data_IF_190450171616
#
_entry.id   IF_190450171616
#
_cell.length_a   1.000
_cell.length_b   1.000
_cell.length_c   1.000
_cell.angle_alpha   90.00
_cell.angle_beta   90.00
_cell.angle_gamma   90.00
#
_symmetry.space_group_name_H-M   'P 1'
#
loop_
_entity.id
_entity.type
_entity.pdbx_description
1 polymer ?
#
# COMPACT_ATOMS: atom_id res chain seq x y z
N UNK A 1 7.83 -80.53 4.00
CA UNK A 1 6.51 -81.02 4.95
C UNK A 1 6.34 -79.44 5.00
N UNK A 2 5.14 -79.39 4.46
CA UNK A 2 4.40 -78.02 4.18
C UNK A 2 3.12 -78.35 4.05
N UNK A 3 2.36 -77.82 5.21
CA UNK A 3 0.83 -78.41 4.66
C UNK A 3 0.01 -77.38 5.75
N UNK A 4 -1.32 -76.28 4.59
CA UNK A 4 -1.81 -75.47 5.52
C UNK A 4 -3.31 -76.46 6.19
N UNK A 5 -4.09 -75.75 6.83
CA UNK A 5 -5.50 -74.78 6.30
C UNK A 5 -6.13 -74.11 7.16
N UNK A 6 -6.48 -72.25 6.52
CA UNK A 6 -8.06 -72.53 5.84
C UNK A 6 -9.44 -72.39 7.18
N UNK A 7 -9.68 -71.24 6.96
CA UNK A 7 -10.59 -70.41 7.95
C UNK A 7 -11.76 -71.06 6.96
N UNK A 8 -13.06 -70.67 7.61
CA UNK A 8 -14.43 -70.42 7.54
C UNK A 8 -15.72 -70.57 8.29
N UNK A 9 -16.27 -70.12 8.82
CA UNK A 9 -17.85 -70.17 8.91
C UNK A 9 -18.09 -69.93 10.82
N UNK A 10 -19.15 -69.06 10.95
CA UNK A 10 -20.47 -68.33 10.20
C UNK A 10 -21.20 -67.59 11.37
N UNK A 11 -21.79 -66.74 10.43
CA UNK A 11 -22.73 -65.67 11.79
C UNK A 11 -23.89 -66.56 12.31
N UNK A 12 -24.47 -65.16 13.57
CA UNK A 12 -25.99 -65.19 13.75
C UNK A 12 -25.53 -64.76 14.91
N UNK A 13 -26.47 -63.74 15.17
CA UNK A 13 -27.43 -62.74 15.20
C UNK A 13 -28.37 -62.62 16.37
N UNK A 14 -28.70 -61.04 17.05
CA UNK A 14 -29.48 -60.70 18.06
C UNK A 14 -29.60 -59.72 17.59
N UNK A 15 -31.56 -59.59 17.52
CA UNK A 15 -32.65 -58.20 17.24
C UNK A 15 -32.53 -57.73 18.72
N UNK A 16 -32.84 -56.51 18.19
CA UNK A 16 -33.37 -55.47 19.86
C UNK A 16 -34.22 -54.20 19.35
N UNK A 17 -35.20 -54.13 19.42
CA UNK A 17 -35.56 -52.66 18.28
C UNK A 17 -36.73 -51.92 20.27
N UNK A 18 -36.74 -50.91 20.12
CA UNK A 18 -37.39 -49.24 20.74
C UNK A 18 -36.48 -49.09 21.88
N UNK A 19 -36.60 -47.49 21.92
CA UNK A 19 -37.14 -46.55 21.43
C UNK A 19 -36.88 -45.08 21.64
N UNK A 20 -37.33 -44.08 21.32
CA UNK A 20 -35.98 -43.17 21.03
C UNK A 20 -35.73 -42.26 21.99
N UNK A 21 -34.39 -41.11 21.61
CA UNK A 21 -34.18 -40.39 22.52
C UNK A 21 -33.83 -39.45 20.97
N UNK A 22 -34.61 -38.42 21.27
CA UNK A 22 -34.32 -37.20 20.44
C UNK A 22 -32.85 -36.50 20.83
N UNK A 23 -31.94 -36.46 19.83
CA UNK A 23 -30.59 -35.71 19.98
C UNK A 23 -30.96 -35.24 18.16
N UNK A 24 -31.01 -33.72 18.81
CA UNK A 24 -30.89 -32.79 17.79
C UNK A 24 -29.44 -33.11 17.01
N UNK A 25 -29.50 -34.01 15.94
CA UNK A 25 -27.66 -33.24 14.69
C UNK A 25 -28.14 -32.96 13.92
N UNK A 26 -27.36 -31.82 14.14
CA UNK A 26 -27.72 -30.88 12.92
C UNK A 26 -26.80 -31.35 11.88
N UNK A 27 -27.35 -31.39 11.09
CA UNK A 27 -27.22 -31.62 9.49
C UNK A 27 -25.68 -30.76 9.27
N UNK A 28 -24.83 -31.00 9.21
CA UNK A 28 -23.48 -30.57 8.62
C UNK A 28 -23.51 -31.05 7.32
N UNK A 29 -24.12 -29.73 6.62
CA UNK A 29 -23.97 -30.00 5.20
C UNK A 29 -22.28 -30.43 4.46
N UNK A 30 -22.28 -31.08 3.69
CA UNK A 30 -20.81 -31.16 3.52
C UNK A 30 -20.14 -30.08 2.41
N UNK A 31 -19.17 -29.46 3.59
CA UNK A 31 -18.24 -28.43 2.78
C UNK A 31 -18.15 -28.43 1.00
N UNK A 32 -19.44 -27.39 0.76
CA UNK A 32 -19.03 -27.45 -0.89
C UNK A 32 -18.19 -27.03 -1.21
N UNK A 33 -17.06 -27.88 -2.18
CA UNK A 33 -15.70 -27.17 -2.48
C UNK A 33 -16.46 -25.84 -3.17
N UNK A 34 -15.50 -24.83 -2.55
CA UNK A 34 -15.60 -22.94 -3.60
C UNK A 34 -14.89 -23.50 -4.89
N UNK A 35 -15.17 -23.59 -5.55
CA UNK A 35 -14.44 -22.94 -6.53
C UNK A 35 -13.84 -22.08 -6.48
N UNK A 36 -12.30 -22.58 -6.62
CA UNK A 36 -11.14 -21.86 -6.77
C UNK A 36 -11.09 -20.93 -7.03
N UNK A 37 -11.67 -20.05 -6.82
CA UNK A 37 -11.33 -18.48 -8.32
C UNK A 37 -10.03 -18.30 -8.48
N UNK A 38 -9.40 -18.03 -9.53
CA UNK A 38 -8.18 -17.95 -10.21
C UNK A 38 -8.03 -16.67 -9.39
N UNK A 39 -6.29 -16.69 -8.78
CA UNK A 39 -6.00 -15.85 -8.10
C UNK A 39 -5.29 -14.60 -9.81
N UNK A 40 -5.71 -13.52 -9.30
CA UNK A 40 -5.18 -12.67 -10.02
C UNK A 40 -3.73 -12.90 -10.28
N UNK A 41 -3.07 -13.23 -11.65
CA UNK A 41 -1.39 -12.83 -11.37
C UNK A 41 -0.84 -11.74 -11.73
N UNK A 42 -1.83 -10.45 -11.78
CA UNK A 42 -1.18 -9.39 -12.23
C UNK A 42 -0.70 -9.98 -13.77
N UNK A 43 -0.80 -8.21 -14.53
CA UNK A 43 -0.27 -7.76 -15.72
C UNK A 43 1.14 -7.46 -16.06
N UNK A 44 2.06 -8.10 -16.89
CA UNK A 44 3.43 -7.27 -17.19
C UNK A 44 3.77 -6.20 -17.83
N UNK A 45 4.10 -5.00 -17.73
CA UNK A 45 4.59 -4.67 -18.65
C UNK A 45 6.30 -3.88 -18.94
N UNK A 46 6.41 -3.31 -19.81
CA UNK A 46 8.33 -3.43 -20.03
C UNK A 46 8.16 -1.92 -20.80
N UNK A 47 9.41 -1.02 -20.43
CA UNK A 47 9.51 0.18 -20.93
C UNK A 47 8.71 1.50 -20.22
N UNK A 48 9.18 2.46 -20.86
CA UNK A 48 9.03 3.45 -20.31
C UNK A 48 6.99 3.96 -20.24
N UNK A 49 6.93 5.16 -19.62
CA UNK A 49 5.78 5.58 -19.74
C UNK A 49 5.45 6.14 -20.89
N UNK A 50 4.37 6.41 -21.53
CA UNK A 50 3.84 7.06 -22.51
C UNK A 50 2.95 8.33 -22.00
N UNK A 51 2.80 9.26 -22.62
CA UNK A 51 0.98 10.17 -22.35
C UNK A 51 1.53 11.45 -21.32
N UNK A 52 2.78 11.28 -20.94
CA UNK A 52 3.48 11.89 -19.61
C UNK A 52 2.40 13.27 -19.30
N UNK A 53 2.22 13.00 -18.38
CA UNK A 53 1.60 15.28 -18.15
C UNK A 53 2.07 15.41 -16.67
N UNK A 54 2.19 15.96 -16.09
CA UNK A 54 2.54 16.77 -14.93
C UNK A 54 1.50 16.25 -13.77
N UNK A 55 1.85 16.26 -12.60
CA UNK A 55 0.80 15.95 -12.00
C UNK A 55 0.33 17.28 -11.27
N UNK A 56 -1.32 17.39 -11.39
CA UNK A 56 -1.96 18.75 -11.71
C UNK A 56 -1.91 18.99 -9.98
N UNK A 57 -1.68 20.55 -9.51
CA UNK A 57 -1.53 20.70 -8.74
C UNK A 57 0.05 21.01 -7.76
N UNK A 58 1.15 20.01 -8.36
CA UNK A 58 2.30 20.23 -7.94
C UNK A 58 2.97 21.02 -8.90
N UNK A 59 3.66 22.45 -8.86
CA UNK A 59 4.57 23.20 -9.45
C UNK A 59 5.57 22.42 -10.12
N UNK A 60 5.64 23.19 -11.53
CA UNK A 60 6.61 22.57 -12.21
C UNK A 60 8.20 22.32 -12.23
N UNK A 61 8.49 22.97 -10.82
CA UNK A 61 9.83 23.54 -10.23
C UNK A 61 10.01 23.82 -8.74
N UNK A 62 10.23 23.64 -7.85
CA UNK A 62 9.85 23.89 -6.18
C UNK A 62 10.50 25.56 -6.76
N UNK A 63 9.35 26.92 -5.73
CA UNK A 63 9.63 27.92 -6.23
C UNK A 63 10.38 28.57 -5.44
N UNK A 64 11.34 27.77 -4.39
CA UNK A 64 12.93 28.04 -3.68
C UNK A 64 13.90 27.40 -4.31
N UNK A 65 14.93 28.08 -4.23
CA UNK A 65 16.18 27.23 -4.96
C UNK A 65 16.61 26.26 -3.82
N UNK A 66 16.42 25.19 -4.40
CA UNK A 66 16.42 24.03 -3.69
C UNK A 66 17.51 23.12 -4.22
N UNK A 67 17.97 22.22 -4.25
CA UNK A 67 19.27 21.16 -4.98
C UNK A 67 18.19 20.04 -4.39
N UNK A 68 17.45 19.88 -6.03
CA UNK A 68 16.73 18.95 -6.03
C UNK A 68 17.49 18.10 -7.34
N UNK A 69 17.56 16.56 -6.88
CA UNK A 69 17.97 15.52 -8.04
C UNK A 69 17.49 15.62 -9.71
N UNK A 70 18.25 15.96 -10.61
CA UNK A 70 18.26 16.39 -11.76
C UNK A 70 16.58 15.74 -12.52
N UNK A 71 16.08 15.43 -13.16
CA UNK A 71 14.71 15.05 -13.88
C UNK A 71 13.44 14.73 -12.84
N UNK A 72 13.67 15.23 -11.50
CA UNK A 72 12.56 15.48 -10.58
C UNK A 72 11.32 16.09 -11.24
N UNK A 73 11.57 17.13 -11.37
CA UNK A 73 10.53 18.07 -12.22
C UNK A 73 10.48 18.30 -13.45
N UNK A 74 9.20 18.49 -13.94
CA UNK A 74 8.21 18.44 -13.45
C UNK A 74 7.73 17.03 -13.20
N UNK A 75 7.66 16.89 -11.78
CA UNK A 75 6.67 15.12 -11.53
C UNK A 75 5.69 14.89 -12.40
N UNK A 76 5.76 13.61 -12.69
CA UNK A 76 4.76 13.24 -13.61
C UNK A 76 3.73 12.14 -13.62
N UNK A 77 2.79 12.13 -14.05
CA UNK A 77 2.45 10.22 -14.30
C UNK A 77 2.00 10.13 -15.73
N UNK A 78 2.18 8.90 -15.87
CA UNK A 78 2.29 8.20 -17.80
C UNK A 78 1.08 7.07 -17.73
N UNK A 79 1.19 6.50 -18.88
CA UNK A 79 0.59 5.09 -19.27
C UNK A 79 1.84 4.01 -19.78
N UNK A 80 1.39 3.22 -19.11
CA UNK A 80 2.41 1.92 -19.61
C UNK A 80 0.60 0.96 -20.06
N UNK A 81 1.23 0.01 -20.97
CA UNK A 81 0.55 -0.99 -21.60
C UNK A 81 1.27 -2.05 -21.32
N UNK A 82 0.68 -3.18 -20.83
CA UNK A 82 0.62 -4.47 -20.46
C UNK A 82 0.90 -5.26 -21.16
N UNK A 83 1.15 -6.48 -21.24
CA UNK A 83 1.16 -8.01 -22.36
C UNK A 83 -0.01 -8.18 -22.77
N UNK A 84 -0.78 -8.19 -21.88
CA UNK A 84 -2.25 -8.49 -22.18
C UNK A 84 -3.17 -7.52 -22.42
N UNK A 85 -2.51 -6.50 -22.87
CA UNK A 85 -3.08 -5.30 -23.23
C UNK A 85 -4.35 -4.33 -22.47
N UNK A 86 -3.86 -4.27 -20.90
CA UNK A 86 -4.59 -3.09 -20.68
C UNK A 86 -3.60 -1.57 -19.85
N UNK A 87 -4.07 -0.91 -19.56
CA UNK A 87 -3.02 0.30 -19.63
C UNK A 87 -3.03 0.70 -18.14
N UNK A 88 -2.19 0.81 -17.85
CA UNK A 88 -1.71 1.60 -16.43
C UNK A 88 -1.47 3.22 -16.29
N UNK A 89 -2.02 3.43 -15.35
CA UNK A 89 -1.40 5.01 -14.88
C UNK A 89 -0.16 4.74 -13.87
N UNK A 90 0.99 5.17 -14.32
CA UNK A 90 2.50 4.89 -13.51
C UNK A 90 2.19 6.52 -12.59
N UNK A 91 3.78 6.54 -11.23
CA UNK A 91 3.67 5.55 -10.88
C UNK A 91 2.23 4.92 -10.12
N UNK A 92 1.08 5.74 -9.76
CA UNK A 92 -0.04 5.61 -9.35
C UNK A 92 -1.38 6.74 -10.44
N UNK A 93 -2.79 6.01 -10.13
CA UNK A 93 -3.30 6.68 -10.46
C UNK A 93 -3.82 8.22 -9.09
N UNK A 94 -3.67 9.09 -9.60
CA UNK A 94 -3.56 10.00 -8.71
C UNK A 94 -4.62 10.78 -8.64
N UNK A 95 -5.20 10.83 -7.35
CA UNK A 95 -6.46 12.02 -7.34
C UNK A 95 -6.24 13.35 -7.16
N UNK A 96 -6.62 14.31 -7.88
CA UNK A 96 -6.29 15.64 -8.86
C UNK A 96 -7.11 16.45 -7.37
N UNK A 97 -6.91 16.30 -6.09
CA UNK A 97 -7.75 16.74 -4.89
C UNK A 97 -7.18 17.53 -3.59
N UNK A 98 -7.33 18.09 -3.07
CA UNK A 98 -6.94 18.85 -2.24
C UNK A 98 -5.70 18.58 -1.78
N UNK A 99 -4.59 19.54 -2.01
CA UNK A 99 -3.14 18.98 -0.69
C UNK A 99 -2.88 19.11 1.05
N UNK A 100 -2.13 18.56 1.04
CA UNK A 100 -2.32 18.94 2.58
C UNK A 100 -1.14 20.16 2.91
N UNK A 101 -1.08 21.06 3.84
CA UNK A 101 -0.40 21.84 3.95
C UNK A 101 0.54 21.09 4.97
N UNK A 102 2.23 21.79 4.53
CA UNK A 102 3.60 21.03 4.73
C UNK A 102 3.72 21.33 6.49
N UNK A 103 3.97 20.85 7.47
CA UNK A 103 4.75 21.64 8.30
C UNK A 103 6.05 21.61 7.87
N UNK A 104 6.84 20.88 7.03
CA UNK A 104 8.11 20.81 6.39
C UNK A 104 8.28 20.70 5.34
N UNK A 105 8.58 21.50 4.25
CA UNK A 105 9.08 21.39 2.60
C UNK A 105 9.98 22.35 2.89
N UNK A 106 11.50 21.79 1.52
CA UNK A 106 12.12 22.91 1.52
C UNK A 106 11.49 23.44 0.00
N UNK A 107 10.75 22.94 -1.04
CA UNK A 107 10.44 23.23 -1.96
C UNK A 107 9.81 25.65 -0.83
N UNK A 108 9.53 24.79 -0.50
CA UNK A 108 8.95 26.58 0.40
C UNK A 108 9.88 27.87 0.91
N UNK A 109 10.92 27.21 0.66
CA UNK A 109 12.12 28.10 1.34
C UNK A 109 13.15 26.97 2.41
N UNK A 110 13.31 27.64 3.68
CA UNK A 110 14.31 27.08 4.22
C UNK A 110 13.72 25.99 5.25
N UNK A 111 12.33 24.94 4.70
CA UNK A 111 11.98 24.03 5.20
C UNK A 111 10.99 24.27 6.15
N UNK A 112 11.14 25.05 7.81
CA UNK A 112 10.40 24.59 8.31
C UNK A 112 9.02 25.68 7.92
N UNK A 113 7.88 25.41 8.14
CA UNK A 113 6.51 25.99 8.30
C UNK A 113 5.92 26.36 9.81
N UNK A 114 6.39 27.75 10.23
CA UNK A 114 5.53 27.72 11.53
C UNK A 114 3.89 28.36 11.36
N UNK A 115 3.30 28.14 9.98
CA UNK A 115 2.05 28.85 9.82
C UNK A 115 1.17 27.51 9.50
N UNK A 116 1.50 26.43 9.91
CA UNK A 116 1.04 25.27 8.64
C UNK A 116 -0.44 25.11 9.37
N UNK A 117 -0.31 25.21 10.84
CA UNK A 117 -1.73 25.06 11.25
C UNK A 117 -2.50 26.37 11.20
N UNK A 118 -2.52 27.54 10.64
CA UNK A 118 -3.41 28.59 10.04
C UNK A 118 -3.71 28.00 8.65
N UNK A 119 -2.73 26.87 7.94
CA UNK A 119 -3.07 26.84 6.26
C UNK A 119 -4.45 25.60 6.19
N UNK A 120 -4.48 24.73 7.57
CA UNK A 120 -5.32 23.54 7.83
C UNK A 120 -6.87 24.03 7.39
N UNK A 121 -7.32 23.28 6.96
CA UNK A 121 -8.83 23.08 6.56
C UNK A 121 -9.39 21.79 7.04
N UNK A 122 -10.59 21.73 7.53
CA UNK A 122 -10.94 20.43 8.11
C UNK A 122 -12.21 20.09 7.38
N UNK A 123 -11.85 18.89 6.69
CA UNK A 123 -12.74 17.85 5.83
C UNK A 123 -14.17 17.32 6.53
N UNK A 124 -15.09 18.11 6.42
CA UNK A 124 -16.14 17.64 6.88
C UNK A 124 -17.05 16.15 6.61
N UNK A 125 -16.58 14.71 6.99
CA UNK A 125 -16.94 13.60 6.93
C UNK A 125 -18.51 13.24 7.65
N UNK A 126 -18.61 13.44 8.78
CA UNK A 126 -19.35 13.15 9.44
C UNK A 126 -19.54 14.08 10.52
N UNK A 127 -20.90 15.25 10.48
CA UNK A 127 -21.25 16.33 11.12
C UNK A 127 -20.87 16.38 12.88
N UNK A 128 -21.31 15.30 13.10
CA UNK A 128 -21.07 14.90 14.58
C UNK A 128 -19.92 14.00 14.64
N UNK A 129 -18.88 13.73 14.01
CA UNK A 129 -17.87 13.36 14.12
C UNK A 129 -16.60 13.91 15.03
N UNK A 130 -16.09 13.35 15.73
CA UNK A 130 -14.76 13.62 15.99
C UNK A 130 -13.73 14.72 15.30
N UNK A 131 -13.08 15.95 16.10
CA UNK A 131 -12.44 16.31 15.04
C UNK A 131 -10.96 16.00 15.14
N UNK A 132 -10.11 15.80 14.07
CA UNK A 132 -8.69 14.84 14.00
C UNK A 132 -8.12 15.33 13.24
N UNK A 133 -6.63 15.59 13.86
CA UNK A 133 -5.45 16.68 13.21
C UNK A 133 -4.92 14.73 12.83
N UNK A 134 -4.45 15.27 11.88
CA UNK A 134 -3.12 13.98 11.83
C UNK A 134 -1.92 14.58 11.01
N UNK A 135 -0.48 14.08 11.22
CA UNK A 135 0.44 14.30 10.51
C UNK A 135 1.13 13.06 10.29
N UNK A 136 1.25 13.30 8.80
CA UNK A 136 1.98 12.28 7.92
C UNK A 136 3.06 12.56 7.24
N UNK A 137 4.22 11.76 6.97
CA UNK A 137 5.51 11.93 6.42
C UNK A 137 5.38 10.05 5.28
N UNK A 138 5.28 10.38 3.96
CA UNK A 138 5.97 9.41 3.04
C UNK A 138 7.43 9.71 2.57
N UNK A 139 8.31 8.73 1.91
CA UNK A 139 9.14 8.47 1.29
C UNK A 139 8.62 7.88 0.13
N UNK A 140 7.66 8.13 -0.53
CA UNK A 140 7.68 9.93 -1.28
C UNK A 140 6.27 10.21 -0.68
N UNK A 141 4.95 9.33 -1.75
CA UNK A 141 3.82 10.32 -1.51
C UNK A 141 2.94 9.23 -1.13
N UNK A 142 1.57 10.10 -0.08
CA UNK A 142 1.06 9.33 0.13
C UNK A 142 -0.42 10.20 -0.39
N UNK A 143 -1.90 9.78 -0.51
CA UNK A 143 -3.26 9.92 -0.09
C UNK A 143 -3.81 9.32 0.87
N UNK A 144 -4.39 10.38 1.87
CA UNK A 144 -5.46 9.92 2.68
C UNK A 144 -6.92 9.97 2.40
N UNK A 145 -7.51 8.52 2.74
CA UNK A 145 -9.00 8.66 2.77
C UNK A 145 -9.38 8.17 4.33
N UNK A 146 -10.16 8.88 4.99
CA UNK A 146 -11.45 8.40 6.19
C UNK A 146 -12.74 8.39 5.27
N UNK A 147 -13.13 6.95 6.38
CA UNK A 147 -14.45 6.26 5.62
C UNK A 147 -15.22 6.44 4.18
N UNK A 148 -13.67 6.27 3.75
CA UNK A 148 -13.99 6.44 1.65
C UNK A 148 -14.32 7.39 1.39
N UNK A 149 -13.93 8.76 2.08
CA UNK A 149 -13.67 9.95 1.59
C UNK A 149 -12.53 10.73 1.48
N UNK A 150 -11.68 11.15 0.55
CA UNK A 150 -10.62 11.52 0.04
C UNK A 150 -10.63 13.06 1.10
N UNK A 151 -9.15 13.19 1.84
CA UNK A 151 -9.08 14.09 2.41
C UNK A 151 -7.84 14.74 2.07
N UNK A 152 -7.12 14.84 2.03
CA UNK A 152 -5.82 14.95 1.31
C UNK A 152 -4.72 14.07 0.26
N UNK A 153 -3.56 14.83 -0.41
CA UNK A 153 -2.53 14.16 -0.34
C UNK A 153 -1.07 15.26 -0.09
N UNK A 154 -0.43 14.28 -0.33
CA UNK A 154 1.12 15.14 -0.46
C UNK A 154 1.17 16.25 -1.28
N UNK A 155 2.22 17.27 -0.85
CA UNK A 155 2.20 18.64 -1.84
C UNK A 155 3.27 18.13 -3.57
N UNK A 156 4.37 17.37 -2.74
CA UNK A 156 5.68 16.63 -3.23
C UNK A 156 5.75 15.23 -3.97
N UNK A 157 5.31 14.95 -4.38
CA UNK A 157 5.08 13.21 -4.79
C UNK A 157 6.32 12.66 -4.98
N UNK A 158 7.62 13.44 -4.78
CA UNK A 158 8.86 12.62 -5.23
C UNK A 158 10.22 13.37 -4.46
N UNK A 159 11.04 14.54 -4.88
CA UNK A 159 12.31 15.35 -3.70
C UNK A 159 11.37 16.93 -3.99
N UNK A 160 12.18 17.51 -2.69
CA UNK A 160 12.52 17.26 -1.78
C UNK A 160 11.40 16.52 -0.95
N UNK A 161 11.19 16.23 0.29
CA UNK A 161 10.71 15.00 1.25
C UNK A 161 10.19 16.03 2.67
N UNK A 162 8.90 16.12 2.31
CA UNK A 162 8.00 16.91 3.67
C UNK A 162 7.32 16.01 4.10
N UNK A 163 6.70 16.48 5.58
CA UNK A 163 5.97 16.22 6.61
C UNK A 163 4.63 17.36 6.26
N UNK A 164 3.64 16.25 6.21
CA UNK A 164 1.96 17.31 6.05
C UNK A 164 1.40 16.53 7.24
N UNK A 165 0.25 17.92 7.40
CA UNK A 165 -0.64 18.02 8.52
C UNK A 165 -2.07 17.46 7.85
N UNK A 166 -3.09 17.18 8.27
CA UNK A 166 -4.55 16.89 7.89
C UNK A 166 -5.38 17.04 8.73
N UNK A 167 -6.16 18.08 8.22
CA UNK A 167 -7.90 17.82 9.65
C UNK A 167 -9.08 17.57 8.72
N UNK A 168 -9.61 16.66 9.49
CA UNK A 168 -11.13 16.36 9.19
C UNK A 168 -11.88 15.61 10.41
N UNK A 169 -12.92 15.87 10.01
CA UNK A 169 -14.15 15.36 10.89
C UNK A 169 -14.96 13.92 10.45
N UNK A 170 -15.01 13.05 11.49
CA UNK A 170 -15.33 11.63 11.08
C UNK A 170 -15.80 10.88 12.46
N UNK A 171 -16.70 10.01 12.29
CA UNK A 171 -17.34 8.86 13.54
C UNK A 171 -16.86 7.79 13.49
N UNK A 172 -16.53 7.07 14.73
CA UNK A 172 -16.21 5.87 14.76
C UNK A 172 -17.40 5.26 14.49
N UNK A 173 -16.75 3.52 14.00
CA UNK A 173 -15.65 3.27 13.66
C UNK A 173 -15.00 4.07 12.30
N UNK A 174 -14.18 4.19 12.62
CA UNK A 174 -13.22 5.19 11.56
C UNK A 174 -12.29 4.30 10.77
N UNK A 175 -12.20 3.99 9.47
CA UNK A 175 -11.47 3.44 8.64
C UNK A 175 -10.68 4.30 8.26
N UNK A 176 -9.11 4.24 7.98
CA UNK A 176 -8.03 5.07 7.35
C UNK A 176 -7.81 4.41 6.38
N UNK A 177 -7.39 4.66 5.06
CA UNK A 177 -7.16 4.05 4.23
C UNK A 177 -6.07 5.03 3.53
N UNK A 178 -4.93 4.42 3.48
CA UNK A 178 -3.57 5.81 2.76
C UNK A 178 -3.22 4.67 1.84
N UNK A 179 -2.90 6.10 0.18
CA UNK A 179 -2.23 4.98 -0.65
C UNK A 179 -0.98 5.50 -0.77
N UNK A 180 0.40 4.94 -0.74
CA UNK A 180 1.55 5.03 -0.60
C UNK A 180 1.90 4.92 -1.79
N UNK A 181 3.04 5.88 -2.37
CA UNK A 181 3.79 5.69 -3.41
C UNK A 181 5.48 5.38 -3.28
N UNK A 182 5.43 4.63 -4.07
CA UNK A 182 7.64 4.93 -4.18
C UNK A 182 7.43 5.79 -5.76
N UNK A 183 7.63 7.23 -5.76
CA UNK A 183 8.18 7.80 -6.94
C UNK A 183 9.27 7.66 -7.77
N UNK A 184 8.65 7.08 -8.91
CA UNK A 184 9.94 7.07 -10.11
C UNK A 184 9.92 8.03 -11.02
N UNK A 185 11.20 8.48 -11.21
CA UNK A 185 11.37 9.56 -12.21
C UNK A 185 11.24 9.27 -13.62
N UNK A 186 11.62 7.75 -13.74
CA UNK A 186 11.46 6.56 -14.84
C UNK A 186 10.56 6.20 -15.25
N UNK A 187 8.75 6.78 -15.20
CA UNK A 187 7.34 5.86 -15.07
C UNK A 187 7.06 5.23 -16.29
N UNK A 188 6.68 3.73 -15.34
CA UNK A 188 7.11 2.35 -16.09
C UNK A 188 8.00 1.48 -16.02
N UNK A 189 8.61 1.95 -15.03
CA UNK A 189 10.21 1.20 -15.13
C UNK A 189 10.12 1.03 -13.53
N UNK A 190 9.90 1.63 -12.40
CA UNK A 190 10.24 1.79 -10.80
C UNK A 190 11.26 2.24 -10.38
N UNK A 191 12.38 2.97 -11.13
CA UNK A 191 13.39 3.55 -10.90
C UNK A 191 13.67 5.17 -10.88
N UNK A 192 14.87 5.31 -9.95
CA UNK A 192 14.76 6.77 -9.50
C UNK A 192 15.96 7.72 -10.32
N UNK A 193 15.96 8.67 -10.30
CA UNK A 193 17.18 9.69 -10.69
C UNK A 193 17.19 9.26 -12.27
N UNK A 194 18.79 10.07 -12.73
CA UNK A 194 19.30 9.65 -13.77
C UNK A 194 20.29 8.57 -13.80
N UNK A 195 20.26 8.19 -12.95
CA UNK A 195 21.37 6.69 -12.94
C UNK A 195 20.52 5.03 -12.86
N UNK A 196 18.88 5.35 -13.12
CA UNK A 196 17.85 4.37 -12.53
C UNK A 196 18.69 3.09 -11.61
N UNK A 197 18.15 4.29 -10.42
CA UNK A 197 18.66 3.20 -9.04
C UNK A 197 17.08 2.65 -8.50
N UNK A 198 16.90 1.60 -7.79
CA UNK A 198 16.02 1.98 -6.93
C UNK A 198 15.95 2.65 -5.62
N UNK A 199 15.17 2.54 -5.81
CA UNK A 199 14.79 3.65 -4.10
C UNK A 199 14.25 2.95 -3.49
N UNK A 200 13.40 3.81 -2.32
CA UNK A 200 13.08 3.12 -0.95
C UNK A 200 11.75 3.75 -0.61
N UNK A 201 10.73 3.07 0.06
CA UNK A 201 9.68 3.33 0.68
C UNK A 201 9.47 3.57 1.85
N UNK A 202 8.24 3.85 2.10
CA UNK A 202 7.81 4.10 3.60
C UNK A 202 6.74 5.00 3.92
N UNK A 203 5.65 4.66 4.96
CA UNK A 203 5.27 5.60 5.75
C UNK A 203 5.05 5.91 6.61
N UNK A 204 4.69 6.68 7.37
CA UNK A 204 4.29 7.21 8.82
C UNK A 204 3.38 7.80 8.84
N UNK A 205 1.93 7.83 10.15
CA UNK A 205 0.93 8.89 10.58
C UNK A 205 0.57 8.31 11.95
N UNK A 206 1.01 9.58 11.88
CA UNK A 206 -0.34 9.86 13.54
C UNK A 206 -1.19 10.86 13.63
N UNK A 207 -2.31 10.42 14.99
CA UNK A 207 -3.59 11.20 14.69
C UNK A 207 -3.92 11.43 15.97
N UNK A 208 -4.82 12.90 16.41
CA UNK A 208 -4.39 13.60 17.56
C UNK A 208 -5.42 12.56 18.48
N UNK A 209 -6.30 11.32 18.07
CA UNK A 209 -6.88 10.72 18.73
C UNK A 209 -6.18 9.29 19.37
N UNK A 210 -4.61 9.68 19.49
CA UNK A 210 -3.89 8.41 19.43
C UNK A 210 -3.40 7.39 18.86
N UNK A 211 -4.23 7.48 17.62
CA UNK A 211 -4.07 6.44 16.44
C UNK A 211 -3.20 6.45 15.59
N UNK A 212 -2.34 5.71 15.01
CA UNK A 212 -1.10 5.44 14.50
C UNK A 212 -0.77 4.75 13.54
N UNK A 213 0.02 4.39 12.38
CA UNK A 213 0.33 3.11 12.10
C UNK A 213 1.21 2.81 13.12
N UNK A 214 0.96 1.07 12.91
CA UNK A 214 1.17 0.18 13.64
C UNK A 214 0.75 -1.02 12.99
N UNK A 215 0.90 -2.46 14.20
CA UNK A 215 0.70 -3.70 13.45
C UNK A 215 -0.29 -4.04 12.93
N UNK A 216 -1.50 -3.52 13.57
CA UNK A 216 -2.95 -4.03 13.10
C UNK A 216 -3.54 -3.71 11.51
N UNK A 217 -2.95 -2.77 11.22
CA UNK A 217 -2.86 -1.79 9.38
C UNK A 217 -2.04 -3.20 8.62
N UNK A 218 -3.24 -3.41 7.68
CA UNK A 218 -3.05 -4.28 6.49
C UNK A 218 -2.51 -3.27 5.41
N UNK A 219 -1.43 -3.92 4.16
CA UNK A 219 -1.10 -3.81 3.22
C UNK A 219 -1.14 -4.58 2.30
N UNK A 220 -1.35 -4.01 0.71
CA UNK A 220 -1.02 -4.58 -0.10
C UNK A 220 -0.48 -3.92 -1.41
N UNK A 221 0.49 -4.64 -2.06
CA UNK A 221 0.75 -4.12 -3.65
C UNK A 221 0.23 -4.46 -4.12
N UNK A 222 0.11 -3.19 -5.37
CA UNK A 222 -0.58 -3.02 -6.31
C UNK A 222 0.28 -2.79 -7.70
N UNK A 223 1.32 -1.88 -7.75
CA UNK A 223 2.27 -1.72 -8.62
C UNK A 223 3.90 -2.55 -8.26
N UNK A 224 4.58 -3.23 -8.76
CA UNK A 224 5.76 -3.91 -8.69
C UNK A 224 6.64 -3.58 -9.66
N UNK A 225 8.49 -2.99 -9.27
CA UNK A 225 9.21 -2.45 -9.97
C UNK A 225 10.28 -2.04 -9.66
N UNK A 226 11.10 -2.22 -10.40
CA UNK A 226 11.70 -2.94 -11.42
C UNK A 226 11.54 -4.49 -11.44
N UNK A 227 11.49 -5.30 -12.38
CA UNK A 227 11.70 -6.51 -12.43
C UNK A 227 12.85 -7.39 -13.12
N UNK A 228 13.80 -8.02 -12.67
CA UNK A 228 14.32 -9.10 -13.84
C UNK A 228 13.56 -10.02 -14.34
N UNK A 229 12.79 -10.73 -13.19
CA UNK A 229 11.28 -11.71 -13.51
C UNK A 229 10.26 -11.38 -13.01
N UNK A 230 9.43 -10.87 -12.81
CA UNK A 230 7.91 -11.35 -12.53
C UNK A 230 7.61 -12.66 -11.64
N UNK A 231 8.19 -13.72 -12.45
CA UNK A 231 7.89 -14.76 -11.42
C UNK A 231 8.22 -15.26 -9.99
N UNK A 232 9.33 -13.77 -9.61
CA UNK A 232 10.07 -14.08 -8.39
C UNK A 232 8.66 -13.21 -7.29
N UNK A 233 7.51 -12.34 -7.76
CA UNK A 233 6.30 -12.03 -7.16
C UNK A 233 5.75 -13.30 -6.69
N UNK A 234 5.43 -13.39 -5.45
CA UNK A 234 4.45 -14.70 -5.05
C UNK A 234 2.77 -13.84 -4.85
N UNK A 235 2.23 -14.79 -6.03
CA UNK A 235 0.87 -14.47 -5.19
C UNK A 235 0.04 -15.11 -5.32
N UNK A 236 -0.71 -15.08 -3.97
CA UNK A 236 -1.54 -16.31 -3.23
C UNK A 236 -2.71 -15.68 -3.07
N UNK A 237 -3.91 -15.98 -2.51
CA UNK A 237 -5.15 -15.74 -2.59
C UNK A 237 -4.99 -14.82 -1.08
N UNK A 238 -3.91 -15.01 -0.41
CA UNK A 238 -3.53 -14.57 0.30
C UNK A 238 -3.04 -13.01 0.59
N UNK A 239 -2.48 -12.76 -0.85
CA UNK A 239 -1.90 -11.43 -0.86
C UNK A 239 -0.53 -11.75 -1.96
N UNK A 240 0.36 -10.66 -2.51
CA UNK A 240 0.92 -10.37 -2.95
C UNK A 240 2.42 -10.18 -2.38
N UNK A 241 3.69 -11.05 -2.67
CA UNK A 241 4.93 -11.14 -1.96
C UNK A 241 6.02 -10.80 -3.07
N UNK A 242 6.51 -9.89 -2.99
CA UNK A 242 7.84 -9.30 -3.40
C UNK A 242 8.85 -9.96 -3.08
N UNK A 243 9.42 -10.07 -1.96
CA UNK A 243 10.35 -10.53 -1.11
C UNK A 243 10.85 -11.34 -1.66
N UNK A 244 10.68 -12.00 -2.78
CA UNK A 244 11.59 -13.36 -3.28
C UNK A 244 12.21 -12.86 -4.47
N UNK A 245 11.77 -11.12 -4.70
CA UNK A 245 12.85 -10.61 -5.72
C UNK A 245 14.08 -10.63 -4.95
N UNK A 246 15.26 -10.81 -5.71
CA UNK A 246 16.06 -10.08 -4.76
C UNK A 246 16.65 -9.12 -5.89
N UNK A 247 17.18 -7.91 -5.55
CA UNK A 247 17.45 -6.96 -6.75
C UNK A 247 18.50 -6.18 -5.70
N UNK A 248 19.62 -5.87 -6.70
CA UNK A 248 20.35 -4.84 -6.13
C UNK A 248 19.95 -3.62 -6.30
N UNK A 249 20.56 -1.96 -5.70
CA UNK A 249 20.22 -0.85 -6.26
C UNK A 249 20.08 -0.81 -8.25
N UNK A 250 20.74 -1.41 -8.13
CA UNK A 250 20.94 -1.47 -9.68
C UNK A 250 20.49 -3.45 -10.34
N UNK A 251 19.33 -3.43 -10.89
CA UNK A 251 18.42 -4.93 -11.37
C UNK A 251 19.44 -5.12 -12.64
N UNK A 252 19.41 -6.82 -12.95
CA UNK A 252 20.34 -7.21 -13.83
C UNK A 252 19.97 -6.59 -15.11
N UNK A 253 18.47 -6.32 -15.60
CA UNK A 253 18.08 -5.81 -16.94
C UNK A 253 18.71 -4.60 -16.62
N UNK A 254 18.58 -3.35 -15.64
CA UNK A 254 19.18 -2.36 -15.97
C UNK A 254 20.46 -1.89 -16.14
N UNK A 255 21.50 -3.16 -15.69
CA UNK A 255 22.57 -3.04 -16.70
C UNK A 255 22.74 -3.12 -18.10
N UNK A 256 22.31 -3.67 -18.45
CA UNK A 256 22.06 -4.05 -20.18
C UNK A 256 21.17 -2.85 -20.89
N UNK A 257 19.73 -2.26 -20.60
CA UNK A 257 19.15 -1.59 -20.63
C UNK A 257 18.21 -1.30 -20.13
N UNK A 258 18.09 0.05 -18.65
CA UNK A 258 17.10 0.14 -17.69
C UNK A 258 15.26 0.18 -18.45
N UNK A 259 15.22 0.18 -19.37
CA UNK A 259 13.66 0.25 -20.71
C UNK A 259 13.52 -1.89 -20.53
N UNK A 260 14.31 -2.47 -20.24
CA UNK A 260 13.86 -4.09 -20.52
C UNK A 260 13.70 -4.40 -19.36
N UNK A 261 13.90 -3.71 -18.01
CA UNK A 261 13.25 -3.88 -16.54
C UNK A 261 11.65 -4.11 -16.81
N UNK A 262 10.77 -4.87 -16.23
CA UNK A 262 9.67 -5.21 -16.10
C UNK A 262 9.06 -4.70 -15.17
N UNK A 263 7.97 -4.20 -15.08
CA UNK A 263 6.64 -4.10 -13.69
C UNK A 263 5.68 -5.28 -14.02
N UNK A 264 4.77 -5.66 -12.66
CA UNK A 264 3.68 -6.20 -12.54
C UNK A 264 2.60 -5.43 -11.78
N UNK A 265 1.60 -5.41 -12.11
CA UNK A 265 0.40 -3.95 -12.06
C UNK A 265 -0.51 -5.35 -11.43
N UNK A 266 -1.35 -4.66 -10.86
CA UNK A 266 -2.38 -5.30 -10.18
C UNK A 266 -3.84 -4.82 -9.94
N UNK A 267 -4.89 -4.19 -10.64
CA UNK A 267 -6.04 -3.74 -10.05
C UNK A 267 -6.22 -3.43 -8.76
N UNK A 268 -6.31 -1.87 -8.95
CA UNK A 268 -7.49 -1.26 -7.32
C UNK A 268 -8.68 -1.36 -7.04
N UNK A 269 -8.92 -2.06 -6.00
CA UNK A 269 -10.41 -2.34 -6.17
C UNK A 269 -10.79 -0.92 -6.01
N UNK A 270 -12.22 -0.91 -6.49
CA UNK A 270 -12.66 0.42 -6.79
C UNK A 270 -13.81 1.07 -5.75
N UNK A 271 -13.78 -0.22 -4.34
CA UNK A 271 -14.13 0.35 -3.43
C UNK A 271 -13.49 -0.07 -2.03
N UNK A 272 -12.12 -0.35 -2.33
CA UNK A 272 -10.85 -0.06 -1.03
C UNK A 272 -11.22 1.50 -0.53
N UNK A 273 -10.39 1.93 0.16
CA UNK A 273 -11.13 3.01 1.20
C UNK A 273 -12.49 3.24 1.55
N UNK A 274 -13.39 2.61 0.76
CA UNK A 274 -15.23 2.18 1.86
C UNK A 274 -14.88 1.44 2.76
N UNK A 275 -15.38 2.29 4.13
CA UNK A 275 -15.74 1.38 5.49
C UNK A 275 -16.37 0.08 5.44
N UNK A 276 -16.68 -0.36 4.09
CA UNK A 276 -17.64 -1.54 3.82
C UNK A 276 -16.53 -2.30 3.17
N UNK A 277 -15.55 -2.39 2.51
CA UNK A 277 -14.63 -3.07 1.90
C UNK A 277 -13.86 -4.32 2.81
N UNK A 278 -13.99 -5.44 2.64
CA UNK A 278 -13.14 -6.25 3.34
C UNK A 278 -11.37 -6.75 3.06
N UNK A 279 -10.87 -5.87 3.76
CA UNK A 279 -9.46 -6.44 3.82
C UNK A 279 -8.74 -7.64 4.37
N UNK A 280 -9.71 -8.08 4.69
CA UNK A 280 -9.10 -9.16 5.45
C UNK A 280 -8.22 -10.51 5.04
N UNK A 281 -8.26 -10.40 3.37
CA UNK A 281 -7.39 -11.31 2.91
C UNK A 281 -5.99 -10.40 2.41
N UNK A 282 -5.71 -9.26 2.59
CA UNK A 282 -4.50 -8.30 3.02
C UNK A 282 -3.52 -8.81 3.76
N UNK A 283 -2.10 -8.83 3.67
CA UNK A 283 -1.55 -9.09 4.58
C UNK A 283 -0.91 -7.99 5.82
N UNK A 284 -0.92 -8.21 6.45
CA UNK A 284 0.02 -7.42 7.96
C UNK A 284 0.46 -6.33 7.12
N UNK A 285 0.87 -5.01 7.20
CA UNK A 285 1.65 -4.29 7.18
C UNK A 285 3.02 -4.94 8.10
N UNK A 286 4.02 -4.19 7.56
CA UNK A 286 5.38 -4.37 8.11
C UNK A 286 5.89 -3.34 8.28
N UNK A 287 6.83 -4.07 9.52
CA UNK A 287 7.06 -2.40 9.94
C UNK A 287 8.48 -2.21 9.39
N UNK A 288 9.21 -0.85 9.53
CA UNK A 288 10.39 -0.52 9.04
C UNK A 288 11.34 0.44 10.12
N UNK A 289 12.75 0.02 10.31
CA UNK A 289 12.71 1.38 11.21
C UNK A 289 13.19 3.00 10.13
N UNK A 290 12.52 4.06 11.19
CA UNK A 290 12.97 5.06 10.51
C UNK A 290 14.80 5.29 9.61
N UNK A 291 15.69 4.56 9.94
CA UNK A 291 17.37 4.39 9.28
C UNK A 291 16.82 3.57 8.08
N UNK A 292 15.69 2.88 7.82
CA UNK A 292 15.62 2.14 6.96
C UNK A 292 14.63 2.82 5.71
N UNK A 293 13.73 3.87 6.20
CA UNK A 293 13.10 4.19 5.05
C UNK A 293 13.58 6.03 4.68
N UNK A 294 14.16 6.85 6.00
CA UNK A 294 14.56 7.83 5.36
C UNK A 294 15.68 8.18 6.97
N UNK A 295 16.21 9.15 6.44
CA UNK A 295 16.80 9.94 7.17
C UNK A 295 17.24 11.76 6.95
N UNK A 296 15.88 12.48 6.39
CA UNK A 296 15.45 13.07 5.88
C UNK A 296 15.19 14.36 6.46
N UNK A 297 15.29 15.74 6.75
CA UNK A 297 15.35 16.91 7.84
C UNK A 297 13.41 16.65 7.72
N UNK A 298 13.15 16.67 6.91
CA UNK A 298 11.02 16.41 7.10
C UNK A 298 10.70 15.45 7.92
N UNK A 299 11.54 13.89 7.96
CA UNK A 299 10.91 12.90 8.82
C UNK A 299 12.11 13.79 10.19
N UNK A 300 13.18 13.55 10.47
CA UNK A 300 14.31 13.70 11.78
C UNK A 300 13.96 14.68 12.14
N UNK A 301 13.56 16.15 12.17
CA UNK A 301 13.67 17.44 12.74
C UNK A 301 12.01 17.08 13.33
N UNK A 302 10.99 16.48 13.02
CA UNK A 302 9.99 16.47 13.55
C UNK A 302 9.45 15.22 13.48
N UNK A 303 10.19 13.99 13.89
CA UNK A 303 9.76 12.91 14.73
C UNK A 303 8.91 12.81 15.81
N UNK A 304 9.00 13.90 16.66
CA UNK A 304 8.22 13.83 17.76
C UNK A 304 6.48 14.00 17.19
N UNK A 305 6.40 14.39 16.25
CA UNK A 305 5.17 14.53 15.90
C UNK A 305 4.03 13.26 15.86
N UNK A 306 4.70 11.96 15.14
CA UNK A 306 4.66 10.54 15.34
C UNK A 306 4.43 9.80 16.40
N UNK A 307 4.67 10.29 17.51
CA UNK A 307 4.25 9.51 18.91
C UNK A 307 5.20 8.15 19.00
N UNK A 308 3.53 7.25 19.18
CA UNK A 308 4.09 6.07 18.81
C UNK A 308 4.19 5.10 17.89
N UNK A 309 3.80 5.91 16.40
CA UNK A 309 3.56 5.42 15.42
C UNK A 309 4.93 4.81 14.88
N UNK A 310 4.29 3.92 14.11
CA UNK A 310 6.13 3.02 13.06
C UNK A 310 5.89 3.59 11.74
N UNK A 311 7.14 3.60 11.32
CA UNK A 311 7.27 3.01 9.60
C UNK A 311 6.27 2.12 9.38
N UNK A 312 5.48 2.19 8.15
CA UNK A 312 4.72 0.97 7.29
C UNK A 312 5.07 0.67 5.87
N UNK A 313 5.06 -0.71 5.61
CA UNK A 313 4.65 -0.72 4.18
C UNK A 313 4.72 -2.16 4.06
N UNK A 314 4.80 -2.88 2.94
CA UNK A 314 4.78 -4.04 2.30
C UNK A 314 5.84 -5.12 2.78
N UNK A 315 6.31 -6.24 2.23
CA UNK A 315 7.42 -6.81 2.59
C UNK A 315 8.37 -6.24 1.82
N UNK A 316 8.48 -5.14 0.74
CA UNK A 316 9.61 -4.98 -0.10
C UNK A 316 9.98 -3.61 -0.02
N UNK A 317 10.64 -2.89 1.27
CA UNK A 317 10.58 -1.59 0.64
C UNK A 317 10.88 -0.63 -0.35
N UNK A 318 11.54 -1.50 -1.44
CA UNK A 318 12.32 -0.72 -2.69
C UNK A 318 11.63 -1.66 -3.97
N UNK A 319 10.63 -2.31 -4.19
CA UNK A 319 10.29 -2.54 -5.05
C UNK A 319 8.85 -2.60 -5.31
N UNK A 320 7.92 -2.14 -4.01
CA UNK A 320 6.51 -2.29 -4.20
C UNK A 320 5.83 -1.04 -4.30
N UNK A 321 5.56 -0.29 -5.67
CA UNK A 321 6.27 1.04 -5.88
C UNK A 321 4.53 1.80 -5.90
N UNK A 322 3.58 0.68 -5.42
CA UNK A 322 2.42 1.74 -5.35
C UNK A 322 1.64 0.29 -4.26
N UNK A 323 1.21 0.83 -3.11
CA UNK A 323 0.94 0.23 -1.80
C UNK A 323 -0.52 0.86 -1.11
N UNK A 324 -1.75 -0.03 -0.84
CA UNK A 324 -2.21 0.37 0.00
C UNK A 324 -2.48 0.11 1.14
N UNK A 325 -2.90 0.53 1.94
CA UNK A 325 -2.58 0.35 3.49
C UNK A 325 -4.32 0.85 4.44
N UNK A 326 -4.87 -0.22 5.36
CA UNK A 326 -5.93 0.25 5.67
C UNK A 326 -6.15 0.11 7.04
N UNK A 327 -6.59 0.79 7.92
CA UNK A 327 -7.03 0.24 9.25
C UNK A 327 -8.47 0.69 9.91
N UNK A 328 -8.71 0.22 10.63
CA UNK A 328 -10.23 0.63 11.31
C UNK A 328 -10.08 0.67 12.59
N UNK A 329 -10.17 1.91 13.11
CA UNK A 329 -10.29 2.51 14.79
C UNK A 329 -11.54 2.50 15.04
N UNK A 330 -11.44 1.17 16.03
CA UNK A 330 -13.10 1.44 16.85
C UNK A 330 -13.46 2.80 17.68
N UNK A 331 -12.06 3.31 18.23
CA UNK A 331 -12.50 4.66 19.02
C UNK A 331 -10.63 4.93 19.22
N UNK A 332 -10.23 6.11 20.30
CA UNK A 332 -9.28 6.81 20.67
C UNK A 332 -8.78 5.63 21.07
N UNK A 333 -6.68 6.26 20.51
CA UNK A 333 -5.83 5.12 21.07
C UNK A 333 -5.41 6.02 22.23
N UNK A 334 -5.14 4.98 23.05
CA UNK A 334 -4.23 5.60 24.76
C UNK A 334 -3.03 5.32 25.00
#
# INVERSE_FOLDING_TARGET
>A
MRTAPLFLALIVGLVGLSSPGRLLQARQGAPGRAAGGAVDRGSVSMGEATDRRAVKGVPPACPNPVMVQPDVFPVQVGTVTSEDGKKWVVPAPVTEGAVAPDVYDTCIGTGDNPGYLSQLQTVVIDKDGVEITGYIHADNYFELYVNGRYVARDSIPMTPFNTSVVRFRARYPMTYAIMGVDWETHGGVGMEYAQYNVGDAGMIAYFSDGNGTHTDWRAETFYVAPLDDPNCVRVTAAGRDSSFCSQAVRPVCAQKDPKECKALHFEIPPDWTSPKFSDARWPAAIFWRPEEVTNQPAYVNYAKLFGDAEFIWTRNLHLDNLVLARYTAKGPRR
#
